data_IF_959146438757
#
_entry.id   IF_959146438757
#
_cell.length_a   1.000
_cell.length_b   1.000
_cell.length_c   1.000
_cell.angle_alpha   90.00
_cell.angle_beta   90.00
_cell.angle_gamma   90.00
#
_symmetry.space_group_name_H-M   'P 1'
#
loop_
_entity.id
_entity.type
_entity.pdbx_description
1 polymer ?
#
# COMPACT_ATOMS: atom_id res chain seq x y z
N UNK A 1 -33.29 -42.09 -14.55
CA UNK A 1 -32.45 -41.16 -15.26
C UNK A 1 -32.75 -39.55 -14.79
N UNK A 2 -33.59 -39.16 -14.69
CA UNK A 2 -33.88 -37.91 -14.63
C UNK A 2 -33.15 -37.19 -13.07
N UNK A 3 -32.99 -38.03 -12.46
CA UNK A 3 -32.85 -37.48 -11.13
C UNK A 3 -31.31 -37.54 -10.98
N UNK A 4 -30.46 -38.18 -11.52
CA UNK A 4 -28.91 -38.31 -11.98
C UNK A 4 -28.65 -37.20 -12.65
N UNK A 5 -29.26 -36.69 -13.87
CA UNK A 5 -28.99 -35.49 -15.10
C UNK A 5 -29.32 -34.37 -14.05
N UNK A 6 -30.60 -33.87 -13.11
CA UNK A 6 -30.77 -32.63 -12.36
C UNK A 6 -29.37 -33.12 -11.11
N UNK A 7 -29.15 -34.09 -10.55
CA UNK A 7 -27.72 -33.69 -10.24
C UNK A 7 -26.55 -33.18 -10.87
N UNK A 8 -26.64 -34.01 -11.66
CA UNK A 8 -25.15 -33.90 -12.59
C UNK A 8 -25.25 -32.02 -13.02
N UNK A 9 -26.33 -31.64 -13.50
CA UNK A 9 -26.98 -30.13 -13.89
C UNK A 9 -26.64 -29.18 -12.26
N UNK A 10 -26.58 -29.76 -11.47
CA UNK A 10 -26.25 -29.17 -9.97
C UNK A 10 -25.36 -28.94 -9.71
N UNK A 11 -24.89 -29.72 -9.75
CA UNK A 11 -22.86 -29.98 -9.39
C UNK A 11 -22.05 -29.10 -10.49
N UNK A 12 -22.83 -29.16 -11.61
CA UNK A 12 -22.21 -28.44 -12.68
C UNK A 12 -22.42 -26.47 -12.60
N UNK A 13 -23.32 -26.25 -11.94
CA UNK A 13 -23.57 -24.73 -12.44
C UNK A 13 -22.64 -24.42 -10.67
N UNK A 14 -23.28 -25.23 -9.64
CA UNK A 14 -22.18 -24.78 -8.17
C UNK A 14 -20.85 -24.66 -9.05
N UNK A 15 -20.05 -25.52 -9.55
CA UNK A 15 -18.50 -25.51 -10.21
C UNK A 15 -18.41 -24.31 -10.67
N UNK A 16 -19.03 -23.97 -11.58
CA UNK A 16 -18.73 -22.64 -12.67
C UNK A 16 -19.05 -21.84 -11.31
N UNK A 17 -19.58 -21.55 -10.49
CA UNK A 17 -19.75 -19.95 -9.85
C UNK A 17 -18.87 -19.76 -8.70
N UNK A 18 -18.16 -21.33 -8.53
CA UNK A 18 -16.82 -21.48 -7.93
C UNK A 18 -15.83 -20.60 -7.97
N UNK A 19 -15.77 -20.02 -9.61
CA UNK A 19 -14.51 -19.81 -9.88
C UNK A 19 -14.08 -17.95 -9.12
N UNK A 20 -14.80 -17.46 -8.70
CA UNK A 20 -14.71 -16.29 -7.70
C UNK A 20 -13.74 -16.35 -6.35
N UNK A 21 -14.29 -17.43 -5.82
CA UNK A 21 -13.93 -17.81 -4.54
C UNK A 21 -11.87 -18.36 -5.03
N UNK A 22 -11.72 -19.43 -6.12
CA UNK A 22 -10.53 -19.42 -6.34
C UNK A 22 -9.95 -17.89 -6.88
N UNK A 23 -10.32 -17.22 -7.20
CA UNK A 23 -9.42 -15.66 -7.84
C UNK A 23 -9.31 -14.75 -7.01
N UNK A 24 -10.34 -14.86 -5.75
CA UNK A 24 -9.60 -14.67 -4.31
C UNK A 24 -8.97 -15.04 -3.11
N UNK A 25 -8.63 -16.45 -3.79
CA UNK A 25 -7.82 -17.09 -2.22
C UNK A 25 -6.37 -16.98 -2.67
N UNK A 26 -6.20 -17.19 -1.54
CA UNK A 26 -4.43 -16.74 -0.53
C UNK A 26 -3.55 -18.07 -1.60
N UNK A 27 -4.65 -18.92 -2.42
CA UNK A 27 -3.36 -20.06 -3.25
C UNK A 27 -3.73 -19.35 -4.90
N UNK A 28 -3.75 -18.24 -4.89
CA UNK A 28 -3.59 -17.32 -6.39
C UNK A 28 -2.37 -16.70 -6.16
N UNK A 29 -1.50 -17.04 -6.95
CA UNK A 29 -0.61 -16.40 -7.25
C UNK A 29 -0.46 -14.70 -7.56
N UNK A 30 -1.77 -13.93 -8.08
CA UNK A 30 -1.69 -12.64 -8.15
C UNK A 30 -2.32 -12.12 -7.20
N UNK A 31 -2.56 -12.62 -6.31
CA UNK A 31 -3.11 -11.67 -4.67
C UNK A 31 -1.79 -11.88 -3.94
N UNK A 32 -0.52 -12.46 -4.13
CA UNK A 32 0.74 -12.36 -3.20
C UNK A 32 1.11 -11.00 -3.76
N UNK A 33 0.94 -10.21 -4.91
CA UNK A 33 1.47 -9.04 -4.78
C UNK A 33 0.69 -8.19 -4.86
N UNK A 34 -0.14 -7.57 -4.02
CA UNK A 34 -0.88 -6.37 -4.09
C UNK A 34 -0.08 -5.49 -3.48
N UNK A 35 -0.77 -4.38 -4.13
CA UNK A 35 -0.43 -2.51 -3.76
C UNK A 35 -0.15 -2.65 -2.08
N UNK A 36 0.73 -1.86 -2.06
CA UNK A 36 1.47 -1.91 -0.32
C UNK A 36 -0.16 -0.95 0.13
N UNK A 37 -0.60 -0.83 0.78
CA UNK A 37 -1.92 -0.66 1.80
C UNK A 37 -1.17 0.34 2.94
N UNK A 38 -1.77 1.28 2.84
CA UNK A 38 -1.65 2.33 4.20
C UNK A 38 -1.67 1.41 5.55
N UNK A 39 -0.31 0.88 6.36
CA UNK A 39 -0.78 0.47 7.26
C UNK A 39 -0.11 1.97 8.54
N UNK A 40 -1.25 1.83 9.40
CA UNK A 40 -1.02 2.49 11.06
C UNK A 40 0.14 1.62 11.41
N UNK A 41 1.09 3.22 10.96
CA UNK A 41 2.16 2.71 12.25
C UNK A 41 2.00 3.01 13.37
N UNK A 42 2.13 2.37 14.41
CA UNK A 42 2.25 2.78 15.88
C UNK A 42 3.38 3.96 15.88
N UNK A 43 2.55 4.43 16.09
CA UNK A 43 2.92 6.82 16.30
C UNK A 43 3.88 6.32 17.95
N UNK A 44 4.98 5.82 17.80
CA UNK A 44 5.73 6.27 19.02
C UNK A 44 6.09 7.62 18.97
N UNK A 45 5.31 8.34 19.77
CA UNK A 45 4.93 9.99 19.46
C UNK A 45 7.36 10.39 20.09
N UNK A 46 7.67 10.59 19.25
CA UNK A 46 8.91 11.11 19.31
C UNK A 46 8.57 11.85 19.79
N UNK A 47 9.60 12.99 20.73
CA UNK A 47 9.27 14.23 21.36
C UNK A 47 9.17 15.24 19.98
N UNK A 48 8.60 16.19 19.60
CA UNK A 48 8.12 16.64 18.58
C UNK A 48 9.38 17.58 18.43
N UNK A 49 9.97 17.15 17.35
CA UNK A 49 11.02 18.40 16.48
C UNK A 49 10.98 20.00 16.43
N UNK A 50 11.90 20.30 17.65
CA UNK A 50 11.68 21.80 17.67
C UNK A 50 12.12 22.64 16.82
N UNK A 51 12.67 21.49 15.67
CA UNK A 51 13.13 22.47 14.07
C UNK A 51 11.54 23.16 13.15
N UNK A 52 12.10 24.58 12.81
CA UNK A 52 10.94 24.74 12.01
C UNK A 52 10.86 24.20 10.62
N UNK A 53 9.92 23.76 10.00
CA UNK A 53 9.89 22.81 8.90
C UNK A 53 10.74 24.44 7.81
N UNK A 54 10.97 23.58 6.44
CA UNK A 54 11.80 24.24 5.42
C UNK A 54 10.87 24.84 5.15
N UNK A 55 11.24 26.10 4.74
CA UNK A 55 10.61 27.46 3.64
C UNK A 55 9.94 26.80 2.65
N UNK A 56 10.71 26.19 1.67
CA UNK A 56 10.06 25.98 0.49
C UNK A 56 10.89 24.61 -0.07
N UNK A 57 9.73 23.49 -0.49
CA UNK A 57 10.06 22.42 -1.57
C UNK A 57 10.52 22.50 -2.70
N UNK A 58 11.82 22.37 -3.17
CA UNK A 58 12.04 22.49 -4.43
C UNK A 58 11.50 21.83 -5.35
N UNK A 59 12.20 20.37 -5.31
CA UNK A 59 11.75 19.21 -5.59
C UNK A 59 11.18 18.01 -4.28
N UNK A 60 10.37 17.07 -5.50
CA UNK A 60 9.57 15.78 -4.59
C UNK A 60 9.58 14.79 -5.50
N UNK A 61 10.30 13.41 -5.53
CA UNK A 61 10.07 12.32 -6.01
C UNK A 61 9.73 11.28 -5.35
N UNK A 62 8.47 10.61 -5.50
CA UNK A 62 8.17 9.22 -5.39
C UNK A 62 8.50 8.23 -5.79
N UNK A 63 9.31 7.46 -5.62
CA UNK A 63 9.86 6.18 -5.95
C UNK A 63 9.11 4.91 -5.50
N UNK A 64 8.33 4.33 -6.89
CA UNK A 64 7.59 3.09 -6.03
C UNK A 64 8.79 2.15 -6.00
N UNK A 65 8.32 1.16 -5.26
CA UNK A 65 9.24 0.09 -5.07
C UNK A 65 8.29 -1.31 -4.29
N UNK A 66 8.73 -2.43 -4.30
CA UNK A 66 8.05 -3.50 -4.07
C UNK A 66 8.50 -3.45 -2.25
N UNK A 67 6.82 -2.88 -1.65
CA UNK A 67 6.68 -2.96 -0.25
C UNK A 67 6.52 -1.53 0.27
N UNK A 68 6.83 -0.89 -0.58
CA UNK A 68 6.24 1.38 -0.25
C UNK A 68 6.53 1.68 -1.42
N UNK A 69 7.02 2.84 -0.79
CA UNK A 69 7.74 4.00 -1.85
C UNK A 69 9.02 4.96 -0.85
N UNK A 70 9.94 5.12 -1.76
CA UNK A 70 11.08 5.89 -1.70
C UNK A 70 10.91 7.84 -1.45
N UNK A 71 10.53 8.79 -0.98
CA UNK A 71 10.26 10.03 -0.84
C UNK A 71 11.61 10.47 -1.22
N UNK A 72 11.91 11.00 -1.84
CA UNK A 72 13.05 12.13 -1.66
C UNK A 72 12.59 13.69 -1.75
N UNK A 73 12.99 14.51 -1.17
CA UNK A 73 12.92 15.95 -1.68
C UNK A 73 14.09 16.67 -1.59
N UNK A 74 14.09 17.95 -2.12
CA UNK A 74 14.90 18.74 -2.21
C UNK A 74 14.25 20.44 -1.88
N UNK A 75 14.38 20.75 -0.89
CA UNK A 75 14.04 21.71 0.18
C UNK A 75 15.38 23.04 0.01
N UNK A 76 14.54 24.36 0.35
CA UNK A 76 14.99 25.83 0.67
C UNK A 76 15.08 26.23 1.55
N UNK A 77 16.16 26.23 2.69
CA UNK A 77 15.95 26.85 3.88
C UNK A 77 15.85 28.78 3.91
N UNK A 78 15.17 29.13 5.09
CA UNK A 78 14.67 30.62 4.62
C UNK A 78 16.51 31.42 4.97
N UNK A 79 17.28 30.40 5.23
CA UNK A 79 18.78 31.39 5.48
C UNK A 79 19.81 30.22 5.71
N UNK A 80 21.26 30.88 5.54
CA UNK A 80 22.11 29.82 5.73
C UNK A 80 22.54 29.83 6.69
N UNK A 81 23.41 28.03 7.01
CA UNK A 81 23.27 27.43 8.30
C UNK A 81 22.47 26.57 8.67
N UNK A 82 21.37 26.28 7.52
CA UNK A 82 20.40 24.66 8.09
C UNK A 82 21.13 23.71 7.18
N UNK A 83 21.89 22.29 8.05
CA UNK A 83 22.22 20.91 7.55
C UNK A 83 21.91 20.23 7.41
N UNK A 84 20.33 19.80 8.68
CA UNK A 84 19.84 18.55 9.19
C UNK A 84 18.46 18.44 8.70
N UNK A 85 18.31 18.83 7.53
CA UNK A 85 16.68 18.62 7.27
C UNK A 85 16.05 16.89 7.40
N UNK A 86 15.53 16.61 7.34
CA UNK A 86 14.20 15.83 8.18
C UNK A 86 12.87 15.44 7.62
N UNK A 87 12.59 14.23 6.92
CA UNK A 87 11.31 13.98 6.16
C UNK A 87 10.20 13.46 7.67
N UNK A 88 9.65 14.67 7.77
CA UNK A 88 8.47 14.07 9.10
C UNK A 88 7.22 13.64 8.76
N UNK A 89 6.80 12.64 8.92
CA UNK A 89 5.35 12.42 9.12
C UNK A 89 4.22 13.62 9.46
N UNK A 90 3.32 13.78 8.93
CA UNK A 90 2.49 15.22 9.08
C UNK A 90 1.09 14.12 9.81
N UNK A 91 0.81 14.64 11.16
CA UNK A 91 -0.50 14.33 11.93
C UNK A 91 -1.76 14.01 11.55
#
# INVERSE_FOLDING_TARGET
MSVARAVLTVTLCLALVGCGAVRESRLNPFNWFKRSEARDLVQTEAPGDPRPLVAEVLTMVVEPIPGGAIVRATGLPPTQGWWQAELIALP
#
